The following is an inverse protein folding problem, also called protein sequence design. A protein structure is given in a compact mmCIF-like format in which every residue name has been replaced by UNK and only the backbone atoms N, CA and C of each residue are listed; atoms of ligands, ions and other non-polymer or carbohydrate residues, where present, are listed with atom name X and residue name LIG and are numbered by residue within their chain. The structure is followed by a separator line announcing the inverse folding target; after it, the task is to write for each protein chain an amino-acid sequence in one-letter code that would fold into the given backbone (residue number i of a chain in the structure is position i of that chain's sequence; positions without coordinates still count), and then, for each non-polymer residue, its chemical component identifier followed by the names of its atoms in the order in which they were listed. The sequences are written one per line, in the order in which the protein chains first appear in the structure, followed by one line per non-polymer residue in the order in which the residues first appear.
data_IF_299318472042
#
_entry.id   IF_299318472042
#
_cell.length_a   1.000
_cell.length_b   1.000
_cell.length_c   1.000
_cell.angle_alpha   90.00
_cell.angle_beta   90.00
_cell.angle_gamma   90.00
#
_symmetry.space_group_name_H-M   'P 1'
#
loop_
_entity.id
_entity.type
_entity.pdbx_description
1 polymer ?
#
# COMPACT_ATOMS: atom_id res chain seq x y z
N UNK A 1 2.49 -2.11 9.30
CA UNK A 1 3.56 -3.15 8.58
C UNK A 1 4.60 -2.39 8.03
N UNK A 2 3.69 -1.48 6.91
CA UNK A 2 4.21 -0.49 5.87
C UNK A 2 5.90 0.40 6.45
N UNK A 3 5.37 1.03 7.90
CA UNK A 3 6.67 1.49 8.18
C UNK A 3 8.28 0.53 8.67
N UNK A 4 8.26 -0.32 9.13
CA UNK A 4 8.99 -1.50 9.82
C UNK A 4 9.32 -1.65 8.53
N UNK A 5 8.63 -2.14 6.98
CA UNK A 5 9.02 -2.46 5.99
C UNK A 5 10.11 -1.48 5.52
N UNK A 6 9.46 -0.16 5.89
CA UNK A 6 10.47 0.92 5.13
C UNK A 6 12.09 1.02 5.58
N UNK A 7 11.44 1.29 7.23
CA UNK A 7 12.24 1.21 7.90
C UNK A 7 13.41 0.14 7.62
N UNK A 8 13.57 -0.98 7.64
CA UNK A 8 14.30 -2.06 7.22
C UNK A 8 15.32 -1.52 6.10
N UNK A 9 14.82 -1.21 5.13
CA UNK A 9 15.28 -0.77 3.55
C UNK A 9 15.79 0.91 3.88
N UNK A 10 15.71 1.31 5.15
CA UNK A 10 16.46 2.49 5.32
C UNK A 10 15.75 4.09 5.11
N UNK A 11 14.52 3.55 4.61
CA UNK A 11 13.73 4.84 4.20
C UNK A 11 12.56 5.02 5.75
N UNK A 12 13.18 6.41 5.88
CA UNK A 12 11.67 7.04 7.18
C UNK A 12 10.40 7.61 6.36
N UNK A 13 9.41 6.55 8.00
CA UNK A 13 8.65 6.80 7.35
C UNK A 13 7.44 6.80 8.29
N UNK A 14 6.70 8.48 8.44
CA UNK A 14 5.55 8.17 9.29
C UNK A 14 4.85 7.08 9.83
N UNK A 15 4.25 6.67 10.91
CA UNK A 15 3.32 5.76 11.55
C UNK A 15 2.15 5.53 11.23
N UNK A 16 1.62 6.76 10.76
CA UNK A 16 0.30 6.69 10.26
C UNK A 16 0.25 6.28 8.67
N UNK A 17 -1.25 6.21 8.08
CA UNK A 17 -1.34 5.52 7.02
C UNK A 17 -1.60 7.22 6.33
N UNK A 18 -2.35 8.19 6.82
CA UNK A 18 -2.81 8.92 6.59
C UNK A 18 -1.57 10.09 5.99
N UNK A 19 -0.03 10.29 7.34
CA UNK A 19 0.83 10.42 7.34
C UNK A 19 1.53 9.95 6.73
N UNK A 20 1.64 9.17 5.75
CA UNK A 20 2.36 8.04 5.13
C UNK A 20 1.93 8.81 3.48
N UNK A 21 0.48 8.95 3.11
CA UNK A 21 -0.06 9.18 1.94
C UNK A 21 0.77 10.57 1.35
N UNK A 22 0.75 11.20 2.68
CA UNK A 22 1.03 13.06 2.42
C UNK A 22 2.51 13.04 2.33
N UNK A 23 3.28 11.86 3.31
CA UNK A 23 4.70 12.27 3.10
C UNK A 23 5.44 11.56 2.03
N UNK A 24 5.16 10.57 1.58
CA UNK A 24 5.67 9.11 0.85
C UNK A 24 5.77 9.37 -0.22
N UNK A 25 6.55 8.99 -1.38
CA UNK A 25 6.92 9.27 -2.65
C UNK A 25 6.07 10.18 -3.72
N UNK A 26 5.77 9.89 -5.14
CA UNK A 26 5.53 10.64 -5.74
C UNK A 26 3.94 9.97 -6.23
N UNK A 27 2.83 10.68 -5.98
CA UNK A 27 2.03 10.27 -6.74
C UNK A 27 1.54 9.67 -8.20
N UNK A 28 1.04 8.75 -8.50
CA UNK A 28 0.41 8.23 -9.91
C UNK A 28 -0.65 8.12 -10.26
N UNK A 29 -1.53 8.17 -10.90
CA UNK A 29 -2.75 8.43 -11.80
C UNK A 29 -3.54 6.63 -11.27
N UNK A 30 -4.68 6.84 -10.86
CA UNK A 30 -5.50 5.71 -9.79
C UNK A 30 -4.97 4.35 -11.50
N UNK A 31 -5.01 4.44 -12.28
CA UNK A 31 -5.01 3.37 -13.70
C UNK A 31 -3.60 2.83 -13.49
N UNK A 32 -2.67 4.00 -12.83
CA UNK A 32 -1.19 3.67 -13.51
C UNK A 32 -0.86 1.95 -13.58
N UNK A 33 0.31 1.66 -14.67
CA UNK A 33 0.49 -0.11 -14.42
C UNK A 33 1.14 -0.12 -13.18
N UNK A 34 1.02 -0.71 -11.63
CA UNK A 34 1.29 -0.49 -10.43
C UNK A 34 2.87 -1.92 -10.93
N UNK A 35 3.86 -1.33 -10.00
CA UNK A 35 5.36 -1.93 -9.68
C UNK A 35 5.34 -2.31 -8.80
N UNK A 36 6.06 -3.13 -8.25
CA UNK A 36 6.73 -3.75 -6.52
C UNK A 36 7.47 -2.61 -6.17
N UNK A 37 6.93 -2.01 -4.97
CA UNK A 37 7.14 -1.14 -4.03
C UNK A 37 6.12 -0.27 -4.13
N UNK A 38 5.36 -0.21 -5.27
CA UNK A 38 4.48 0.59 -5.27
C UNK A 38 3.13 0.74 -3.42
N UNK A 39 2.58 2.24 -3.40
CA UNK A 39 2.24 1.98 -2.15
C UNK A 39 0.34 2.25 -2.74
N UNK A 40 -0.54 1.70 -1.94
CA UNK A 40 -1.47 1.44 -2.11
C UNK A 40 -2.39 2.42 -1.24
N UNK A 41 -3.17 3.26 -1.05
CA UNK A 41 -3.43 4.17 -0.03
C UNK A 41 -4.97 4.16 0.08
N UNK A 42 -5.68 3.63 1.24
CA UNK A 42 -7.05 3.94 1.49
C UNK A 42 -7.48 4.83 2.49
N UNK A 43 -8.87 4.88 3.01
CA UNK A 43 -9.28 5.63 4.22
C UNK A 43 -8.51 4.70 5.57
N UNK A 44 -7.11 5.18 6.29
CA UNK A 44 -6.82 4.17 7.36
C UNK A 44 -6.28 2.66 6.81
N UNK A 45 -6.10 2.61 5.97
CA UNK A 45 -5.17 1.28 5.49
C UNK A 45 -4.24 1.41 4.00
N UNK A 46 -3.19 0.95 4.57
CA UNK A 46 -1.88 1.13 3.35
C UNK A 46 -1.26 -0.13 3.26
N UNK A 47 -1.02 -0.94 1.75
CA UNK A 47 -0.47 -1.53 1.63
C UNK A 47 0.53 -1.27 0.40
N UNK A 48 1.56 -2.64 0.40
CA UNK A 48 2.95 -2.75 -0.55
C UNK A 48 2.59 -3.69 -1.51
N UNK A 49 2.85 -2.96 -3.12
CA UNK A 49 2.87 -3.93 -4.18
C UNK A 49 4.31 -4.83 -4.29
N UNK A 50 4.10 -6.25 -3.74
CA UNK A 50 5.14 -6.91 -3.70
C UNK A 50 6.05 -7.35 -5.35
N UNK A 51 4.97 -7.55 -5.84
CA UNK A 51 5.26 -8.00 -7.54
C UNK A 51 3.96 -7.55 -8.40
N UNK A 52 3.53 -8.11 -9.79
CA UNK A 52 2.86 -7.86 -10.30
C UNK A 52 0.92 -8.36 -9.83
N UNK A 53 1.26 -9.38 -9.30
CA UNK A 53 0.19 -10.02 -8.85
C UNK A 53 0.02 -9.84 -7.20
N UNK A 54 0.89 -9.80 -6.24
CA UNK A 54 0.86 -9.79 -5.09
C UNK A 54 0.54 -8.35 -4.64
N UNK A 55 -0.04 -8.40 -3.40
CA UNK A 55 -0.48 -7.16 -2.55
C UNK A 55 -0.17 -7.80 -1.06
N UNK A 56 0.69 -7.10 -0.40
CA UNK A 56 1.04 -7.38 1.02
C UNK A 56 1.18 -5.95 1.89
N UNK A 57 0.13 -6.79 2.97
CA UNK A 57 -0.70 -5.40 3.83
C UNK A 57 -0.65 -6.18 5.36
N UNK A 58 -1.27 -5.78 6.08
CA UNK A 58 -1.82 -5.93 7.51
C UNK A 58 -3.44 -5.82 7.39
N UNK A 59 -4.35 -6.94 7.34
CA UNK A 59 -5.07 -6.30 6.90
C UNK A 59 -6.19 -6.94 8.48
N UNK A 60 -7.18 -6.37 8.43
CA UNK A 60 -8.24 -6.53 9.67
C UNK A 60 -9.25 -7.53 9.00
N UNK A 61 -9.50 -8.12 8.08
CA UNK A 61 -9.81 -9.18 7.70
C UNK A 61 -9.91 -10.80 8.09
N UNK A 62 -8.61 -10.87 8.07
CA UNK A 62 -7.99 -11.83 8.59
C UNK A 62 -7.24 -12.04 10.15
N UNK A 63 -6.81 -10.20 10.42
CA UNK A 63 -6.08 -9.83 11.40
C UNK A 63 -4.22 -10.13 11.39
N UNK A 64 -4.08 -10.42 10.38
CA UNK A 64 -2.84 -10.68 10.19
C UNK A 64 -1.81 -9.96 8.45
N UNK A 65 -0.87 -10.08 8.79
CA UNK A 65 0.02 -10.12 7.75
C UNK A 65 -0.23 -10.52 6.61
N UNK A 66 -0.06 -10.43 5.15
CA UNK A 66 -1.38 -11.67 4.40
C UNK A 66 -0.54 -10.67 3.00
N UNK A 67 -0.55 -11.77 2.30
CA UNK A 67 0.03 -11.77 1.03
C UNK A 67 -1.10 -12.16 -0.33
N UNK A 68 -2.18 -11.28 -0.90
CA UNK A 68 -3.10 -11.49 -1.35
C UNK A 68 -2.77 -11.33 -2.42
N UNK A 69 -3.82 -11.65 -3.89
CA UNK A 69 -3.71 -11.69 -5.23
C UNK A 69 -4.55 -10.28 -5.14
N UNK A 70 -3.77 -9.21 -5.51
CA UNK A 70 -4.29 -7.97 -6.10
C UNK A 70 -5.46 -7.66 -6.56
N UNK A 71 -5.80 -8.06 -7.31
CA UNK A 71 -7.42 -8.04 -8.20
C UNK A 71 -8.13 -8.07 -7.15
N UNK A 72 -7.75 -9.34 -6.26
CA UNK A 72 -8.91 -9.90 -5.23
C UNK A 72 -9.37 -9.04 -4.11
N UNK A 73 -8.06 -8.84 -3.65
CA UNK A 73 -7.55 -7.67 -2.33
C UNK A 73 -8.34 -6.09 -2.97
N UNK A 74 -7.89 -5.81 -4.37
CA UNK A 74 -8.83 -4.56 -4.55
C UNK A 74 -10.21 -4.61 -4.57
N UNK A 75 -10.55 -5.28 -5.00
CA UNK A 75 -12.29 -6.02 -5.33
C UNK A 75 -12.80 -5.70 -3.78
N UNK A 76 -12.46 -6.31 -3.01
CA UNK A 76 -12.84 -7.00 -1.53
C UNK A 76 -12.08 -5.26 -0.85
N UNK A 77 -11.33 -4.73 -0.78
CA UNK A 77 -11.23 -3.52 -0.14
C UNK A 77 -11.95 -2.23 -0.47
N UNK A 78 -12.07 -2.56 -2.14
CA UNK A 78 -13.21 -1.34 -2.55
C UNK A 78 -14.66 -1.63 -2.13
N UNK A 79 -15.18 -2.73 -1.60
CA UNK A 79 -16.50 -2.70 -0.76
C UNK A 79 -16.96 -1.68 0.37
N UNK A 80 -15.53 -1.12 1.02
CA UNK A 80 -15.74 -0.54 2.50
C UNK A 80 -15.18 0.42 2.25
N UNK A 81 -14.14 0.93 0.87
CA UNK A 81 -13.40 1.92 1.13
C UNK A 81 -12.85 2.12 -0.86
N UNK A 82 -12.95 3.28 -1.11
CA UNK A 82 -12.25 3.33 -2.42
C UNK A 82 -10.58 3.68 -2.61
N UNK A 83 -9.92 2.87 -3.53
CA UNK A 83 -8.22 3.35 -3.36
C UNK A 83 -8.11 4.97 -3.16
N UNK A 84 -7.55 5.72 -2.73
CA UNK A 84 -7.28 7.03 -2.54
C UNK A 84 -6.65 7.74 -3.41
N UNK A 85 -4.60 7.22 -3.29
CA UNK A 85 -3.91 7.50 -4.19
C UNK A 85 -2.69 6.21 -4.19
N UNK A 86 -1.85 6.13 -5.35
CA UNK A 86 -0.67 5.09 -5.61
C UNK A 86 0.43 6.27 -5.39
N UNK A 87 1.24 5.76 -4.51
CA UNK A 87 2.45 6.15 -4.10
C UNK A 87 3.96 5.10 -4.59
N UNK A 88 5.31 6.45 -5.18
CA UNK A 88 6.03 5.51 -5.46
C UNK A 88 7.05 5.96 -5.39
N UNK A 89 7.92 5.11 -4.67
CA UNK A 89 9.15 5.47 -3.86
C UNK A 89 10.25 5.48 -4.89
N UNK A 90 10.78 6.91 -4.76
CA UNK A 90 12.06 7.52 -5.70
C UNK A 90 13.26 7.01 -5.77
N UNK A 91 13.19 5.31 -5.18
CA UNK A 91 14.41 4.36 -5.35
C UNK A 91 14.87 3.59 -5.96
#
# INVERSE_FOLDING_TARGET
MVQTALAACGIAAPRDSDQQESALGTALPLDARLRRGDLLFWAGHVGIVEDEATLLHANAFAMEVAREPLPRALARIAEKTPLRSIKRLGI
#
